data_IF_447078363316
#
_entry.id   IF_447078363316
#
_cell.length_a   1.000
_cell.length_b   1.000
_cell.length_c   1.000
_cell.angle_alpha   90.00
_cell.angle_beta   90.00
_cell.angle_gamma   90.00
#
_symmetry.space_group_name_H-M   'P 1'
#
loop_
_entity.id
_entity.type
_entity.pdbx_description
1 polymer ?
#
# COMPACT_ATOMS: atom_id res chain seq x y z
N UNK A 1 28.95 21.52 10.17
CA UNK A 1 27.49 21.35 9.86
C UNK A 1 26.74 19.91 10.57
N UNK A 2 26.40 20.47 11.42
CA UNK A 2 25.52 18.78 11.99
C UNK A 2 24.06 19.14 11.15
N UNK A 3 24.07 17.56 10.52
CA UNK A 3 22.65 17.24 9.56
C UNK A 3 21.87 17.18 10.52
N UNK A 4 21.09 17.54 11.06
CA UNK A 4 19.76 16.91 12.01
C UNK A 4 19.04 16.38 11.70
N UNK A 5 19.27 15.10 11.56
CA UNK A 5 18.36 13.73 11.48
C UNK A 5 16.96 14.16 11.76
N UNK A 6 16.33 14.39 10.52
CA UNK A 6 14.97 14.76 10.71
C UNK A 6 14.19 13.40 11.37
N UNK A 7 13.49 13.38 12.51
CA UNK A 7 12.98 11.83 12.62
C UNK A 7 11.43 12.28 12.00
N UNK A 8 11.31 10.94 11.31
CA UNK A 8 10.40 10.91 10.60
C UNK A 8 8.81 11.11 11.04
N UNK A 9 8.67 12.04 10.42
CA UNK A 9 6.98 12.16 11.11
C UNK A 9 6.03 10.90 10.65
N UNK A 10 5.46 10.84 11.68
CA UNK A 10 4.29 9.36 11.04
C UNK A 10 3.48 10.11 10.72
N UNK A 11 3.30 9.42 9.39
CA UNK A 11 2.32 9.65 8.61
C UNK A 11 1.00 9.14 8.79
N UNK A 12 0.26 10.36 9.99
CA UNK A 12 -0.89 9.55 10.57
C UNK A 12 -2.29 9.24 9.54
N UNK A 13 -1.92 9.97 8.63
CA UNK A 13 -3.10 10.08 7.47
C UNK A 13 -3.07 8.63 6.48
N UNK A 14 -2.26 8.11 6.10
CA UNK A 14 -1.49 6.17 6.32
C UNK A 14 -2.51 5.79 7.25
N UNK A 15 -1.85 6.00 8.65
CA UNK A 15 -2.13 5.16 9.72
C UNK A 15 -3.72 4.65 9.99
N UNK A 16 -4.30 5.82 10.02
CA UNK A 16 -5.46 5.90 9.72
C UNK A 16 -6.50 5.43 8.79
N UNK A 17 -5.59 5.06 7.69
CA UNK A 17 -6.39 4.86 6.63
C UNK A 17 -7.17 3.37 6.70
N UNK A 18 -8.44 3.20 5.30
CA UNK A 18 -8.85 1.71 5.46
C UNK A 18 -7.72 0.93 5.20
N UNK A 19 -6.73 1.21 4.54
CA UNK A 19 -5.65 0.60 4.23
C UNK A 19 -4.92 -0.41 5.17
N UNK A 20 -4.98 -0.03 6.51
CA UNK A 20 -4.02 -0.46 7.74
C UNK A 20 -5.23 -1.38 7.98
N UNK A 21 -6.40 -1.82 7.53
CA UNK A 21 -7.44 -2.93 8.33
C UNK A 21 -6.63 -3.94 7.29
N UNK A 22 -6.02 -4.21 6.34
CA UNK A 22 -5.15 -5.23 5.43
C UNK A 22 -4.14 -5.73 6.30
N UNK A 23 -4.15 -6.57 6.83
CA UNK A 23 -3.13 -7.91 7.58
C UNK A 23 -1.82 -7.70 6.93
N UNK A 24 -0.84 -6.96 7.48
CA UNK A 24 0.71 -7.18 6.94
C UNK A 24 0.99 -6.04 6.24
N UNK A 25 -0.35 -4.76 5.99
CA UNK A 25 0.17 -3.86 5.43
C UNK A 25 1.01 -2.68 5.91
N UNK A 26 2.18 -2.55 5.12
CA UNK A 26 2.67 -0.96 5.04
C UNK A 26 2.25 0.29 5.48
N UNK A 27 2.95 0.87 6.61
CA UNK A 27 2.13 2.25 5.99
C UNK A 27 3.11 3.71 4.98
N UNK A 28 4.52 2.93 4.71
CA UNK A 28 4.54 3.47 3.68
C UNK A 28 3.61 3.17 1.98
N UNK A 29 3.06 2.17 2.08
CA UNK A 29 2.27 1.79 0.70
C UNK A 29 1.18 2.25 1.19
N UNK A 30 -0.09 2.23 2.09
CA UNK A 30 -1.11 3.05 2.32
C UNK A 30 -0.76 4.53 1.95
N UNK A 31 0.50 5.44 2.66
CA UNK A 31 0.51 6.23 1.82
C UNK A 31 0.54 7.02 0.77
N UNK A 32 1.01 5.76 0.13
CA UNK A 32 1.27 5.86 -1.94
C UNK A 32 0.05 5.47 -2.63
N UNK A 33 -1.17 4.57 -1.63
CA UNK A 33 -2.47 4.40 -2.28
C UNK A 33 -3.17 5.68 -2.24
N UNK A 34 -3.05 6.66 -0.95
CA UNK A 34 -3.51 7.85 -0.59
C UNK A 34 -3.31 8.99 -1.57
N UNK A 35 -1.62 9.08 -1.73
CA UNK A 35 -1.08 9.78 -2.81
C UNK A 35 -1.83 9.71 -4.76
N UNK A 36 -2.06 8.50 -4.89
CA UNK A 36 -3.06 8.35 -5.99
C UNK A 36 -4.23 8.97 -6.01
N UNK A 37 -4.73 8.83 -4.84
CA UNK A 37 -6.21 9.42 -4.16
C UNK A 37 -7.33 8.41 -4.25
N UNK A 38 -6.84 6.87 -3.58
CA UNK A 38 -7.36 5.95 -3.42
C UNK A 38 -7.78 5.93 -1.37
N UNK A 39 -8.82 6.17 -0.98
CA UNK A 39 -9.20 6.30 0.48
C UNK A 39 -9.75 5.20 0.85
N UNK A 40 -10.55 4.41 0.20
CA UNK A 40 -11.67 2.95 0.86
C UNK A 40 -11.18 1.83 0.16
N UNK A 41 -11.17 0.45 0.87
CA UNK A 41 -10.41 -0.52 0.59
C UNK A 41 -10.90 -1.36 -0.81
N UNK A 42 -12.56 -0.82 -0.95
CA UNK A 42 -13.24 -1.49 -1.77
C UNK A 42 -12.92 -0.75 -3.33
N UNK A 43 -12.25 0.30 -3.25
CA UNK A 43 -11.76 0.99 -4.91
C UNK A 43 -10.34 -0.03 -5.87
N UNK A 44 -10.06 -1.00 -4.42
CA UNK A 44 -9.17 -1.90 -5.33
C UNK A 44 -9.75 -2.86 -6.07
N UNK A 45 -11.03 -3.24 -5.45
CA UNK A 45 -11.69 -3.85 -6.68
C UNK A 45 -12.01 -4.08 -7.51
N UNK A 46 -11.01 -5.43 -8.64
CA UNK A 46 -11.22 -5.03 -10.31
C UNK A 46 -9.93 -4.29 -10.52
N UNK A 47 -9.24 -3.66 -9.79
CA UNK A 47 -7.93 -2.48 -10.19
C UNK A 47 -7.01 -3.65 -10.58
N UNK A 48 -6.33 -3.19 -11.49
CA UNK A 48 -5.26 -4.16 -12.07
C UNK A 48 -3.96 -3.80 -11.11
N UNK A 49 -3.22 -4.60 -9.98
CA UNK A 49 -1.49 -4.25 -9.51
C UNK A 49 -0.80 -3.38 -10.27
N UNK A 50 -0.58 -3.83 -10.87
CA UNK A 50 0.52 -3.28 -12.29
C UNK A 50 0.19 -1.80 -12.37
N UNK A 51 -1.66 -1.64 -12.72
CA UNK A 51 -1.96 -0.29 -12.91
C UNK A 51 -1.75 0.81 -11.77
N UNK A 52 -2.14 0.26 -10.73
CA UNK A 52 -2.13 0.53 -9.26
C UNK A 52 -0.33 1.18 -9.24
N UNK A 53 0.49 0.34 -9.42
CA UNK A 53 1.97 0.36 -9.43
C UNK A 53 2.99 1.74 -10.01
N UNK A 54 2.20 1.34 -11.46
CA UNK A 54 2.02 2.66 -12.64
C UNK A 54 2.03 3.80 -12.40
N UNK A 55 0.44 4.32 -11.61
CA UNK A 55 -0.13 5.10 -11.10
C UNK A 55 1.44 5.60 -9.83
N UNK A 56 1.83 4.90 -8.64
CA UNK A 56 2.40 5.66 -7.97
C UNK A 56 3.84 6.04 -8.03
N UNK A 57 4.18 5.14 -9.36
CA UNK A 57 5.35 5.58 -9.97
C UNK A 57 5.27 6.94 -10.80
N UNK A 58 4.28 7.45 -11.16
CA UNK A 58 3.95 8.45 -11.68
C UNK A 58 4.02 9.60 -10.39
N UNK A 59 3.92 9.68 -9.62
CA UNK A 59 3.65 10.62 -8.59
C UNK A 59 4.85 10.50 -7.63
N UNK A 60 5.80 9.72 -7.24
CA UNK A 60 7.15 9.77 -6.35
C UNK A 60 8.12 8.59 -7.34
N UNK A 61 9.06 9.38 -7.02
CA UNK A 61 10.46 9.03 -7.80
C UNK A 61 10.86 7.84 -6.71
N UNK A 62 11.46 6.42 -6.75
CA UNK A 62 11.88 6.07 -6.42
C UNK A 62 11.05 4.99 -5.20
N UNK A 63 10.13 4.30 -5.65
CA UNK A 63 9.48 3.59 -5.31
C UNK A 63 10.04 2.27 -5.13
N UNK A 64 10.22 1.52 -4.13
CA UNK A 64 10.74 0.58 -3.20
C UNK A 64 9.94 -0.71 -3.95
N UNK A 65 10.54 -1.82 -4.59
CA UNK A 65 10.43 -2.84 -5.72
C UNK A 65 9.67 -4.17 -4.88
N UNK A 66 9.47 -3.80 -3.71
CA UNK A 66 8.39 -4.94 -2.77
C UNK A 66 6.83 -4.31 -2.82
N UNK A 67 7.02 -3.02 -3.57
CA UNK A 67 5.39 -2.75 -3.69
C UNK A 67 4.60 -2.91 -3.90
N UNK A 68 5.21 -3.95 -5.18
CA UNK A 68 3.99 -4.47 -6.18
C UNK A 68 3.32 -5.63 -5.41
N UNK A 69 4.16 -6.58 -4.38
CA UNK A 69 3.49 -7.32 -3.76
C UNK A 69 2.95 -7.29 -2.81
N UNK A 70 2.22 -5.51 -1.82
CA UNK A 70 1.38 -5.38 -1.39
C UNK A 70 0.68 -4.99 -1.69
N UNK A 71 0.69 -4.49 -3.30
CA UNK A 71 -0.84 -4.19 -4.34
C UNK A 71 -1.66 -5.16 -4.38
N UNK A 72 -0.68 -6.29 -4.43
CA UNK A 72 -1.15 -7.35 -5.52
C UNK A 72 -2.25 -7.94 -3.80
N UNK A 73 -1.78 -8.35 -2.54
CA UNK A 73 -2.23 -8.89 -1.34
C UNK A 73 -3.35 -7.52 -1.28
N UNK A 74 -3.30 -6.47 -1.35
CA UNK A 74 -4.91 -5.35 -1.65
C UNK A 74 -5.75 -5.69 -2.15
N UNK A 75 -5.03 -5.53 -3.29
CA UNK A 75 -6.27 -6.32 -4.89
C UNK A 75 -6.97 -7.49 -4.02
N UNK A 76 -6.08 -8.42 -3.32
CA UNK A 76 -6.81 -9.73 -3.12
C UNK A 76 -7.54 -9.31 -2.01
N UNK A 77 -7.21 -9.44 -0.84
CA UNK A 77 -8.05 -8.65 0.42
C UNK A 77 -9.30 -7.70 0.00
N UNK A 78 -9.45 -6.98 -1.25
CA UNK A 78 -10.19 -6.05 -1.43
C UNK A 78 -11.67 -7.24 -1.81
N UNK A 79 -11.31 -8.32 -3.44
CA UNK A 79 -11.56 -9.16 -3.90
C UNK A 79 -12.36 -10.43 -2.98
N UNK A 80 -11.81 -10.63 -1.88
CA UNK A 80 -12.06 -11.61 -1.23
C UNK A 80 -12.77 -11.38 0.10
N UNK A 81 -13.80 -11.56 0.41
CA UNK A 81 -14.20 -10.90 1.53
C UNK A 81 -15.29 -12.90 2.43
N UNK A 82 -14.58 -13.33 3.30
CA UNK A 82 -13.42 -13.63 3.47
C UNK A 82 -12.27 -13.96 2.99
N UNK A 83 -11.23 -13.22 3.05
CA UNK A 83 -9.94 -13.79 2.60
C UNK A 83 -9.78 -14.97 3.39
N UNK A 84 -8.43 -15.65 2.37
CA UNK A 84 -7.79 -16.57 2.77
C UNK A 84 -6.27 -15.96 3.46
N UNK A 85 -6.16 -16.20 5.44
CA UNK A 85 -5.36 -15.35 5.79
C UNK A 85 -4.06 -15.92 5.78
N UNK A 86 -3.63 -16.97 4.70
CA UNK A 86 -2.29 -17.60 4.33
C UNK A 86 -1.89 -16.66 2.93
N UNK A 87 -2.65 -16.25 2.33
CA UNK A 87 -2.81 -15.29 1.39
C UNK A 87 -2.15 -13.63 1.65
N UNK A 88 -2.57 -13.40 2.98
CA UNK A 88 -2.55 -11.95 3.75
C UNK A 88 -0.71 -11.74 4.11
N UNK A 89 -0.38 -12.34 3.18
CA UNK A 89 1.74 -12.00 3.63
C UNK A 89 2.09 -11.42 2.53
N UNK A 90 2.97 -10.64 2.00
CA UNK A 90 3.26 -10.03 1.05
C UNK A 90 4.48 -10.91 0.19
N UNK A 91 5.12 -12.40 0.83
CA UNK A 91 5.89 -13.01 0.41
C UNK A 91 4.68 -13.53 -0.62
N UNK A 92 3.78 -14.21 -0.32
CA UNK A 92 2.71 -14.89 -1.33
C UNK A 92 2.81 -14.04 -2.93
N UNK A 93 3.36 -12.69 -2.63
CA UNK A 93 3.01 -12.30 -3.95
C UNK A 93 3.99 -11.50 -5.06
N UNK A 94 5.24 -12.44 -4.61
CA UNK A 94 6.47 -11.25 -5.16
C UNK A 94 6.43 -12.16 -6.89
#
# INVERSE_FOLDING_TARGET
MAVLKREKKTDYAALSSSFMRIPQMKVDVARCLLDIGLTQVYQLEGRAPDSLLAEIKARKDNVREDVIAYLRMAVYFAENQPPDVRKLYPTEWM
#
